data_IF_268351171639
#
_entry.id   IF_268351171639
#
_cell.length_a   1.000
_cell.length_b   1.000
_cell.length_c   1.000
_cell.angle_alpha   90.00
_cell.angle_beta   90.00
_cell.angle_gamma   90.00
#
_symmetry.space_group_name_H-M   'P 1'
#
loop_
_entity.id
_entity.type
_entity.pdbx_description
1 polymer ?
#
# COMPACT_ATOMS: atom_id res chain seq x y z
N UNK A 1 49.06 -23.67 -7.65
CA UNK A 1 49.09 -25.12 -7.42
C UNK A 1 50.66 -25.64 -7.87
N UNK A 2 51.06 -25.26 -9.10
CA UNK A 2 52.32 -25.85 -9.29
C UNK A 2 53.42 -25.01 -8.89
N UNK A 3 53.33 -24.21 -8.24
CA UNK A 3 54.33 -23.42 -7.45
C UNK A 3 54.38 -23.69 -6.01
N UNK A 4 53.47 -24.50 -5.59
CA UNK A 4 53.51 -24.93 -4.12
C UNK A 4 53.66 -26.13 -4.22
N UNK A 5 53.24 -27.22 -5.55
CA UNK A 5 53.98 -28.40 -5.81
C UNK A 5 55.63 -28.37 -5.61
N UNK A 6 55.75 -27.27 -6.41
CA UNK A 6 57.35 -27.63 -7.24
C UNK A 6 58.50 -26.54 -5.34
N UNK A 7 57.50 -25.75 -4.79
CA UNK A 7 58.26 -25.28 -3.46
C UNK A 7 58.40 -26.39 -2.26
N UNK A 8 57.21 -26.93 -2.20
CA UNK A 8 57.10 -28.39 -0.85
C UNK A 8 58.12 -29.46 -1.98
N UNK A 9 58.35 -29.59 -3.14
CA UNK A 9 58.87 -30.72 -3.68
C UNK A 9 60.13 -30.92 -3.39
N UNK A 10 60.97 -29.39 -3.41
CA UNK A 10 62.25 -29.22 -3.07
C UNK A 10 62.52 -29.04 -1.90
N UNK A 11 61.79 -28.78 -0.43
CA UNK A 11 61.72 -29.00 1.04
C UNK A 11 61.82 -30.53 0.58
N UNK A 12 60.96 -31.18 0.20
CA UNK A 12 61.27 -32.66 0.82
C UNK A 12 62.62 -33.65 0.33
N UNK A 13 62.89 -32.55 -0.95
CA UNK A 13 63.92 -33.63 -1.42
C UNK A 13 65.12 -33.20 -0.39
N UNK A 14 65.14 -31.99 0.50
CA UNK A 14 66.05 -31.28 1.47
C UNK A 14 65.60 -31.83 3.02
N UNK A 15 65.02 -32.91 3.05
CA UNK A 15 64.39 -33.16 4.27
C UNK A 15 63.81 -32.99 5.57
N UNK A 16 63.48 -31.64 4.88
CA UNK A 16 63.10 -30.69 5.79
C UNK A 16 61.27 -30.35 5.68
N UNK A 17 60.46 -31.36 5.11
CA UNK A 17 59.17 -31.88 5.22
C UNK A 17 59.15 -33.00 4.60
N UNK A 18 58.04 -33.59 5.44
CA UNK A 18 57.63 -34.91 5.10
C UNK A 18 56.48 -35.13 4.13
N UNK A 19 56.40 -36.10 3.37
CA UNK A 19 55.31 -36.05 2.57
C UNK A 19 53.69 -35.65 3.21
N UNK A 20 53.72 -36.52 4.28
CA UNK A 20 52.11 -36.04 5.12
C UNK A 20 52.35 -34.67 5.13
N UNK A 21 52.76 -33.54 5.17
CA UNK A 21 52.68 -32.12 5.39
C UNK A 21 52.53 -31.42 4.58
N UNK A 22 53.15 -32.64 3.08
CA UNK A 22 52.94 -31.72 2.11
C UNK A 22 50.99 -31.98 1.68
N UNK A 23 50.85 -33.14 1.63
CA UNK A 23 49.38 -33.71 1.54
C UNK A 23 48.52 -32.83 2.40
N UNK A 24 48.43 -32.31 3.77
CA UNK A 24 47.86 -31.73 4.67
C UNK A 24 48.02 -30.44 4.00
N UNK A 25 48.97 -29.65 3.50
CA UNK A 25 48.85 -28.21 3.17
C UNK A 25 48.49 -28.53 1.89
N UNK A 26 48.34 -29.20 1.10
CA UNK A 26 47.62 -28.95 -0.26
C UNK A 26 45.94 -28.89 -0.39
N UNK A 27 45.75 -29.83 0.52
CA UNK A 27 44.57 -29.41 1.02
C UNK A 27 43.37 -28.49 1.73
N UNK A 28 44.51 -28.28 2.69
CA UNK A 28 44.50 -26.64 3.34
C UNK A 28 44.12 -25.56 2.07
N UNK A 29 45.13 -25.21 1.29
CA UNK A 29 45.44 -24.19 -0.07
C UNK A 29 43.64 -24.66 -0.95
N UNK A 30 43.72 -25.52 -1.26
CA UNK A 30 42.07 -26.38 -2.08
C UNK A 30 41.11 -25.71 -1.23
N UNK A 31 40.79 -26.05 -0.01
CA UNK A 31 39.94 -25.90 0.80
C UNK A 31 39.85 -23.73 1.05
N UNK A 32 41.00 -23.46 0.88
CA UNK A 32 40.92 -22.09 1.04
C UNK A 32 40.63 -21.18 -0.06
N UNK A 33 41.16 -21.91 -1.46
CA UNK A 33 40.60 -21.25 -2.76
C UNK A 33 39.23 -21.63 -2.91
N UNK A 34 38.48 -22.36 -2.27
CA UNK A 34 37.31 -22.51 -2.52
C UNK A 34 36.58 -21.74 -1.69
N UNK A 35 36.93 -21.70 -0.74
CA UNK A 35 36.20 -20.02 0.47
C UNK A 35 36.43 -19.13 -0.42
N UNK A 36 37.57 -18.82 -1.21
CA UNK A 36 37.41 -17.35 -1.43
C UNK A 36 36.89 -17.45 -2.80
N UNK A 37 36.47 -18.39 -3.63
CA UNK A 37 35.54 -18.39 -4.75
C UNK A 37 34.28 -17.80 -4.06
N UNK A 38 33.80 -19.11 -2.94
CA UNK A 38 32.34 -18.12 -2.16
C UNK A 38 32.19 -17.39 -1.93
N UNK A 39 33.27 -16.51 -1.37
CA UNK A 39 32.82 -15.25 -0.88
C UNK A 39 33.13 -14.20 -2.07
N UNK A 40 33.45 -14.77 -3.39
CA UNK A 40 33.26 -13.92 -4.64
C UNK A 40 32.20 -13.77 -5.28
N UNK A 41 31.84 -15.26 -5.03
CA UNK A 41 30.16 -15.59 -5.29
C UNK A 41 29.23 -15.04 -4.35
N UNK A 42 29.34 -14.49 -2.99
CA UNK A 42 28.21 -14.15 -2.34
C UNK A 42 28.46 -12.37 -2.57
N UNK A 43 29.49 -11.78 -2.91
CA UNK A 43 29.53 -10.18 -3.11
C UNK A 43 29.07 -10.01 -4.39
N UNK A 44 28.84 -10.87 -5.43
CA UNK A 44 28.24 -10.82 -6.86
C UNK A 44 26.79 -10.61 -6.11
N UNK A 45 26.41 -11.41 -5.34
CA UNK A 45 24.73 -11.76 -5.24
C UNK A 45 24.48 -10.63 -4.51
N UNK A 46 25.05 -9.94 -3.66
CA UNK A 46 25.22 -8.69 -2.71
C UNK A 46 24.55 -7.84 -3.49
N UNK A 47 25.63 -7.48 -4.71
CA UNK A 47 25.34 -6.11 -5.41
C UNK A 47 24.26 -6.38 -6.45
N UNK A 48 23.82 -7.53 -6.99
CA UNK A 48 22.80 -7.83 -7.49
C UNK A 48 21.19 -7.39 -6.66
N UNK A 49 21.46 -8.12 -5.07
CA UNK A 49 20.54 -8.34 -4.52
C UNK A 49 19.91 -6.61 -3.35
N UNK A 50 21.15 -5.76 -3.64
CA UNK A 50 21.00 -4.63 -3.25
C UNK A 50 19.84 -3.67 -3.85
N UNK A 51 19.89 -3.87 -5.24
CA UNK A 51 19.00 -2.89 -6.10
C UNK A 51 17.38 -3.20 -5.54
N UNK A 52 17.34 -4.87 -5.61
CA UNK A 52 15.92 -5.53 -4.62
C UNK A 52 15.76 -5.03 -3.32
N UNK A 53 16.67 -4.66 -2.71
CA UNK A 53 16.53 -4.80 -0.88
C UNK A 53 15.91 -3.49 -1.47
N UNK A 54 16.68 -2.41 -1.78
CA UNK A 54 16.24 -0.46 -2.05
C UNK A 54 15.09 -0.26 -2.85
N UNK A 55 14.52 -1.26 -3.49
CA UNK A 55 12.64 -1.31 -3.90
C UNK A 55 12.16 -1.56 -2.40
N UNK A 56 12.16 -2.15 -2.09
CA UNK A 56 11.57 -3.09 -0.86
C UNK A 56 11.62 -2.02 0.28
N UNK A 57 12.79 -1.48 0.59
CA UNK A 57 12.65 -0.37 2.10
C UNK A 57 11.93 0.90 1.31
N UNK A 58 12.36 1.48 -0.43
CA UNK A 58 11.06 2.32 -0.21
C UNK A 58 10.18 2.26 -0.38
N UNK A 59 8.90 0.71 -0.18
CA UNK A 59 7.68 0.68 -0.24
C UNK A 59 7.36 0.38 1.53
N UNK A 60 8.41 -0.16 2.05
CA UNK A 60 8.34 -0.02 3.53
C UNK A 60 8.40 1.08 3.89
N UNK A 61 9.09 2.19 3.77
CA UNK A 61 9.74 3.44 4.22
C UNK A 61 8.11 4.81 3.88
N UNK A 62 7.41 4.48 2.69
CA UNK A 62 6.73 5.34 2.21
C UNK A 62 5.60 5.62 3.67
N UNK A 63 5.69 6.77 3.85
CA UNK A 63 4.68 7.13 4.62
C UNK A 63 3.06 7.42 4.13
N UNK A 64 2.04 7.05 4.68
CA UNK A 64 0.63 7.44 4.30
C UNK A 64 0.20 8.81 4.75
N UNK A 65 0.07 9.68 3.15
CA UNK A 65 -0.40 11.09 2.97
C UNK A 65 -1.46 10.87 3.89
N UNK A 66 -2.43 9.98 4.41
CA UNK A 66 -3.68 10.13 5.41
C UNK A 66 -3.20 9.39 6.12
N UNK A 67 -3.92 9.68 7.36
CA UNK A 67 -3.14 8.97 8.77
C UNK A 67 -4.47 9.51 10.10
N UNK A 68 -4.52 8.67 11.00
CA UNK A 68 -5.34 8.97 12.10
C UNK A 68 -4.60 10.00 13.03
N UNK A 69 -3.81 10.55 12.97
CA UNK A 69 -2.88 11.09 14.08
C UNK A 69 -3.70 12.14 14.55
N UNK A 70 -4.52 13.18 14.12
CA UNK A 70 -5.34 14.51 14.29
C UNK A 70 -6.73 13.42 14.67
N UNK A 71 -7.12 11.79 14.86
CA UNK A 71 -8.32 11.24 15.37
C UNK A 71 -8.60 11.70 16.70
N UNK A 72 -10.20 11.81 17.07
CA UNK A 72 -10.13 11.53 17.82
C UNK A 72 -10.72 10.00 18.42
N UNK A 73 -10.25 9.27 19.58
CA UNK A 73 -10.40 7.68 19.62
C UNK A 73 -11.61 7.26 19.22
N UNK A 74 -12.79 7.63 19.68
CA UNK A 74 -14.27 7.63 19.67
C UNK A 74 -15.63 8.66 19.23
N UNK A 75 -14.95 9.20 18.47
CA UNK A 75 -15.62 9.93 17.71
C UNK A 75 -16.16 9.06 16.18
N UNK A 76 -17.70 9.29 16.74
CA UNK A 76 -18.78 8.27 15.37
C UNK A 76 -19.12 9.58 14.72
N UNK A 77 -19.77 8.93 13.39
CA UNK A 77 -20.69 9.99 12.44
C UNK A 77 -21.97 9.69 13.23
N UNK A 78 -22.31 11.03 13.08
CA UNK A 78 -23.94 11.11 13.82
C UNK A 78 -25.10 11.51 13.36
N UNK A 79 -25.05 11.89 12.10
CA UNK A 79 -26.03 11.91 10.66
C UNK A 79 -24.83 11.84 9.87
N UNK A 80 -25.87 11.64 8.21
CA UNK A 80 -25.53 12.06 7.39
C UNK A 80 -25.48 13.39 6.79
N UNK A 81 -25.25 14.26 7.17
CA UNK A 81 -25.25 15.36 6.95
C UNK A 81 -23.81 16.07 6.60
N UNK A 82 -23.40 16.81 5.46
CA UNK A 82 -22.33 16.87 4.88
C UNK A 82 -21.84 18.23 4.60
N UNK A 83 -21.19 18.90 5.15
CA UNK A 83 -20.95 20.35 4.26
C UNK A 83 -19.11 20.54 3.89
N UNK A 84 -19.62 21.39 3.07
CA UNK A 84 -18.01 21.85 2.64
C UNK A 84 -17.99 23.25 3.06
N UNK A 85 -16.71 23.86 3.40
CA UNK A 85 -16.72 24.86 4.25
C UNK A 85 -15.25 25.56 3.19
N UNK A 86 -15.81 26.66 2.11
CA UNK A 86 -14.67 26.90 1.16
C UNK A 86 -13.50 25.92 0.65
N UNK A 87 -13.77 24.83 0.32
CA UNK A 87 -12.68 23.82 -0.20
C UNK A 87 -12.39 24.22 -0.88
N UNK A 88 -10.72 24.13 -1.43
CA UNK A 88 -9.99 24.18 -2.35
C UNK A 88 -9.25 23.30 -2.29
N UNK A 89 -8.66 21.94 -3.46
CA UNK A 89 -8.00 20.56 -3.45
C UNK A 89 -7.49 20.94 -4.90
N UNK A 90 -6.16 20.21 -4.72
CA UNK A 90 -5.15 19.87 -5.75
C UNK A 90 -4.80 18.50 -5.56
N UNK A 91 -4.70 17.67 -6.99
CA UNK A 91 -3.93 16.62 -6.45
C UNK A 91 -2.87 15.91 -6.42
N UNK A 92 -2.04 17.38 -6.82
CA UNK A 92 -0.53 17.11 -6.70
C UNK A 92 -0.07 18.71 -5.64
N UNK A 93 0.64 18.76 -4.93
CA UNK A 93 1.26 19.93 -4.55
C UNK A 93 1.83 20.78 -5.11
N UNK A 94 2.55 20.25 -6.45
CA UNK A 94 2.58 21.00 -7.24
C UNK A 94 2.17 21.60 -8.70
N UNK A 95 0.88 20.77 -8.13
CA UNK A 95 -0.37 21.69 -9.51
C UNK A 95 -0.38 22.99 -9.37
N UNK A 96 -0.25 23.60 -10.63
CA UNK A 96 -0.30 24.83 -10.66
C UNK A 96 -2.11 25.63 -10.11
N UNK A 97 -3.21 24.56 -10.20
CA UNK A 97 -4.43 24.71 -10.70
C UNK A 97 -4.99 23.73 -9.72
N UNK A 98 -6.02 24.51 -8.93
CA UNK A 98 -6.97 23.89 -7.97
C UNK A 98 -8.30 23.10 -8.90
N UNK A 99 -8.23 21.84 -8.41
CA UNK A 99 -9.18 21.43 -9.53
C UNK A 99 -10.57 21.40 -8.86
N UNK A 100 -10.66 21.72 -7.43
CA UNK A 100 -12.04 22.08 -6.72
C UNK A 100 -11.31 23.44 -5.70
N UNK A 101 -12.19 25.03 -5.99
CA UNK A 101 -11.50 26.50 -5.43
C UNK A 101 -12.91 26.95 -5.18
N UNK A 102 -12.93 26.85 -3.87
CA UNK A 102 -13.84 27.76 -2.61
C UNK A 102 -15.16 27.36 -3.07
N UNK A 103 -15.21 25.55 -3.01
CA UNK A 103 -16.83 25.24 -2.69
C UNK A 103 -17.11 25.15 -1.37
N UNK A 104 -18.63 25.97 -1.23
CA UNK A 104 -19.20 26.21 -0.13
C UNK A 104 -20.68 25.88 -0.28
N UNK A 105 -21.14 24.64 0.34
CA UNK A 105 -22.43 24.09 0.63
C UNK A 105 -22.85 23.34 1.80
N UNK A 106 -23.82 23.21 2.02
CA UNK A 106 -24.35 21.98 2.65
C UNK A 106 -25.41 21.03 2.46
N UNK A 107 -25.56 19.95 2.32
CA UNK A 107 -26.67 18.63 2.04
C UNK A 107 -26.93 18.37 3.78
N UNK A 108 -28.17 18.14 3.93
CA UNK A 108 -28.72 17.81 5.27
C UNK A 108 -28.99 16.30 5.43
N UNK A 109 -29.11 15.77 6.52
CA UNK A 109 -29.42 14.71 6.88
C UNK A 109 -30.30 13.83 5.87
N UNK A 110 -30.60 12.78 5.31
CA UNK A 110 -31.88 12.92 4.49
C UNK A 110 -32.02 13.74 2.63
N UNK A 111 -31.28 14.23 2.52
CA UNK A 111 -31.68 14.86 1.21
C UNK A 111 -30.45 14.43 0.71
N UNK A 112 -31.48 14.37 -1.17
CA UNK A 112 -30.66 13.90 -2.25
C UNK A 112 -30.39 15.06 -2.96
N UNK A 113 -29.26 14.89 -3.72
CA UNK A 113 -28.31 15.55 -4.44
C UNK A 113 -27.87 15.15 -5.89
N UNK A 114 -28.18 15.77 -6.92
CA UNK A 114 -28.09 15.69 -8.27
C UNK A 114 -26.38 16.85 -8.36
N UNK A 115 -25.18 16.19 -8.91
CA UNK A 115 -24.16 16.09 -8.95
C UNK A 115 -24.00 16.50 -10.13
N UNK A 116 -24.05 17.77 -11.10
CA UNK A 116 -24.16 17.44 -12.97
C UNK A 116 -22.92 19.01 -12.74
N UNK A 117 -22.57 18.55 -14.42
CA UNK A 117 -20.99 18.90 -14.76
C UNK A 117 -20.83 17.91 -15.83
N UNK A 118 -20.13 19.10 -16.77
CA UNK A 118 -19.23 18.10 -17.90
C UNK A 118 -17.98 17.32 -17.59
N UNK A 119 -17.25 16.78 -18.19
CA UNK A 119 -15.92 15.41 -18.29
C UNK A 119 -14.69 16.63 -17.31
N UNK A 120 -14.57 16.21 -16.71
CA UNK A 120 -13.29 16.87 -15.86
C UNK A 120 -13.64 18.21 -15.13
N UNK A 121 -14.92 18.21 -14.70
CA UNK A 121 -15.74 19.30 -13.32
C UNK A 121 -15.59 19.07 -12.28
N UNK A 122 -14.39 18.11 -11.96
CA UNK A 122 -14.13 17.39 -10.28
C UNK A 122 -15.18 16.59 -10.04
N UNK A 123 -16.38 16.32 -10.56
CA UNK A 123 -17.54 15.56 -9.88
C UNK A 123 -16.87 14.32 -8.50
N UNK A 124 -16.14 13.84 -9.59
CA UNK A 124 -15.56 12.61 -8.62
C UNK A 124 -14.80 12.89 -7.45
N UNK A 125 -13.82 13.93 -8.04
CA UNK A 125 -13.30 14.65 -6.90
C UNK A 125 -14.07 14.92 -5.96
N UNK A 126 -14.87 15.80 -5.90
CA UNK A 126 -15.41 16.24 -4.63
C UNK A 126 -16.80 15.31 -3.76
N UNK A 127 -16.72 13.66 -4.68
CA UNK A 127 -17.65 12.62 -3.64
C UNK A 127 -16.30 12.18 -2.78
N UNK A 128 -15.43 11.88 -3.65
CA UNK A 128 -14.28 11.54 -3.13
C UNK A 128 -13.75 12.37 -1.83
N UNK A 129 -14.01 13.16 -1.42
CA UNK A 129 -13.31 14.49 -0.54
C UNK A 129 -14.43 13.89 0.55
N UNK A 130 -15.98 13.19 0.66
CA UNK A 130 -16.13 12.85 1.75
C UNK A 130 -16.04 11.97 2.57
N UNK A 131 -15.78 10.52 2.27
CA UNK A 131 -14.65 9.91 2.98
C UNK A 131 -13.14 9.63 3.12
N UNK A 132 -12.93 10.95 2.85
CA UNK A 132 -11.58 11.52 3.21
C UNK A 132 -10.13 10.24 2.17
N UNK A 133 -11.14 10.08 0.84
CA UNK A 133 -9.80 9.70 0.06
C UNK A 133 -8.68 10.65 -0.46
N UNK A 134 -9.27 12.14 0.24
CA UNK A 134 -7.86 12.74 -0.18
C UNK A 134 -8.17 13.96 1.04
N UNK A 135 -7.52 14.91 1.23
CA UNK A 135 -7.48 15.70 1.92
C UNK A 135 -7.74 17.32 1.17
N UNK A 136 -8.40 17.74 1.84
CA UNK A 136 -8.54 19.31 1.46
C UNK A 136 -7.12 19.89 0.84
N UNK A 137 -6.99 21.04 0.12
CA UNK A 137 -5.94 21.92 0.57
C UNK A 137 -6.12 23.37 1.15
N UNK A 138 -7.33 23.50 1.36
CA UNK A 138 -7.98 24.64 1.77
C UNK A 138 -9.41 24.80 2.58
N UNK A 139 -9.89 25.03 3.45
CA UNK A 139 -11.19 24.27 3.91
C UNK A 139 -10.74 23.34 4.75
N UNK A 140 -12.76 23.14 5.15
CA UNK A 140 -12.83 22.01 5.75
C UNK A 140 -14.27 21.30 4.94
N UNK A 141 -13.79 19.79 5.08
CA UNK A 141 -14.97 18.78 4.99
C UNK A 141 -15.55 18.62 6.06
N UNK A 142 -16.94 18.51 6.25
CA UNK A 142 -17.80 18.35 7.79
C UNK A 142 -18.52 17.10 7.46
N UNK A 143 -18.49 16.10 8.37
CA UNK A 143 -19.58 15.03 8.13
C UNK A 143 -20.24 14.89 9.40
N UNK A 144 -21.59 14.73 9.55
CA UNK A 144 -22.03 14.55 10.92
C UNK A 144 -22.19 15.87 11.94
N UNK A 145 -21.62 17.07 10.97
CA UNK A 145 -21.38 18.62 11.91
C UNK A 145 -19.92 18.17 12.47
N UNK A 146 -18.60 17.55 12.14
CA UNK A 146 -17.61 17.25 12.73
C UNK A 146 -16.41 17.18 11.31
N UNK A 147 -15.23 17.94 11.45
CA UNK A 147 -14.49 17.27 10.23
C UNK A 147 -13.65 16.07 9.98
N UNK A 148 -13.63 16.13 8.66
CA UNK A 148 -13.29 14.77 8.30
C UNK A 148 -12.05 14.27 8.73
N UNK A 149 -11.30 15.13 9.46
CA UNK A 149 -9.68 14.83 9.70
C UNK A 149 -10.02 14.59 11.06
N UNK A 150 -10.80 14.76 12.01
CA UNK A 150 -11.17 14.24 13.52
C UNK A 150 -11.51 12.86 13.51
N UNK A 151 -11.80 12.22 12.35
CA UNK A 151 -12.60 10.79 12.52
C UNK A 151 -11.42 9.88 12.32
N UNK A 152 -11.38 8.63 13.30
CA UNK A 152 -10.82 7.66 12.45
C UNK A 152 -11.36 6.98 11.18
N UNK A 153 -10.08 7.05 10.14
CA UNK A 153 -10.36 6.87 8.52
C UNK A 153 -11.76 5.38 8.56
N UNK A 154 -11.40 4.53 9.69
CA UNK A 154 -12.03 3.24 9.52
C UNK A 154 -13.58 3.74 10.18
N UNK A 155 -14.13 4.26 11.00
CA UNK A 155 -14.95 5.11 10.90
C UNK A 155 -15.84 5.67 10.66
N UNK A 156 -14.70 7.18 9.81
CA UNK A 156 -15.84 8.08 8.82
C UNK A 156 -16.01 7.05 7.26
N UNK A 157 -15.29 6.08 7.18
CA UNK A 157 -15.67 5.16 5.39
C UNK A 157 -16.73 3.76 6.05
N UNK A 158 -17.23 3.17 7.27
CA UNK A 158 -18.18 2.52 7.29
C UNK A 158 -19.12 3.20 7.84
N UNK A 159 -19.22 4.67 7.86
CA UNK A 159 -20.70 5.71 7.71
C UNK A 159 -20.56 5.96 6.06
N UNK A 160 -19.89 5.51 5.36
CA UNK A 160 -19.84 5.95 4.04
C UNK A 160 -19.81 5.40 3.11
N UNK A 161 -21.21 4.88 2.18
CA UNK A 161 -20.80 3.92 1.03
C UNK A 161 -21.01 4.93 0.16
N UNK A 162 -19.96 4.35 -0.89
CA UNK A 162 -19.55 4.80 -2.29
C UNK A 162 -19.42 3.93 -3.36
N UNK A 163 -20.52 3.80 -4.29
CA UNK A 163 -20.24 3.14 -5.65
C UNK A 163 -19.39 3.76 -6.49
N UNK A 164 -18.19 3.15 -7.31
CA UNK A 164 -17.38 3.68 -7.88
C UNK A 164 -17.95 3.82 -9.28
N UNK A 165 -17.25 4.54 -10.40
CA UNK A 165 -17.84 4.47 -12.35
C UNK A 165 -17.17 3.35 -12.32
N UNK A 166 -15.80 2.89 -11.54
CA UNK A 166 -15.70 1.52 -12.22
C UNK A 166 -15.39 0.37 -11.03
N UNK A 167 -15.93 -0.22 -10.86
CA UNK A 167 -16.31 -2.02 -9.56
C UNK A 167 -15.22 -2.34 -10.16
N UNK A 168 -15.10 -2.69 -9.04
CA UNK A 168 -13.85 -4.36 -8.87
C UNK A 168 -14.64 -5.21 -7.86
N UNK A 169 -14.24 -6.35 -8.20
CA UNK A 169 -14.76 -7.45 -7.79
C UNK A 169 -13.37 -8.59 -7.58
N UNK A 170 -13.77 -9.01 -6.08
CA UNK A 170 -12.40 -10.02 -5.79
C UNK A 170 -13.05 -11.80 -6.20
N UNK A 171 -11.43 -12.47 -6.22
CA UNK A 171 -12.11 -13.77 -7.13
C UNK A 171 -12.43 -14.44 -5.75
N UNK A 172 -13.43 -15.52 -5.68
CA UNK A 172 -14.57 -15.61 -5.15
C UNK A 172 -15.83 -15.79 -5.59
N UNK A 173 -16.86 -16.45 -4.07
CA UNK A 173 -18.01 -16.61 -5.08
C UNK A 173 -18.91 -14.92 -4.83
N UNK A 174 -19.99 -14.38 -5.57
CA UNK A 174 -20.83 -13.55 -5.60
C UNK A 174 -21.09 -13.05 -3.65
N UNK A 175 -21.65 -13.94 -3.33
CA UNK A 175 -21.90 -14.08 -1.92
C UNK A 175 -20.99 -13.39 -1.12
N UNK A 176 -19.68 -13.72 -1.66
CA UNK A 176 -18.44 -13.69 -0.63
C UNK A 176 -18.11 -11.76 -1.18
N UNK A 177 -18.48 -11.24 -2.34
CA UNK A 177 -18.23 -10.12 -2.65
C UNK A 177 -19.55 -9.60 -2.26
N UNK A 178 -20.39 -9.74 -2.26
CA UNK A 178 -21.82 -8.98 -1.74
C UNK A 178 -21.07 -8.78 -0.05
N UNK A 179 -20.92 -9.69 0.90
CA UNK A 179 -20.45 -9.70 2.14
C UNK A 179 -19.39 -8.71 2.42
N UNK A 180 -18.31 -7.81 1.47
CA UNK A 180 -17.90 -6.74 1.56
C UNK A 180 -18.41 -5.47 2.27
N UNK A 181 -19.89 -5.50 2.22
CA UNK A 181 -20.70 -4.28 2.78
C UNK A 181 -21.01 -4.42 4.46
N UNK A 182 -20.90 -5.87 4.45
CA UNK A 182 -21.32 -6.23 6.07
C UNK A 182 -21.07 -7.82 5.77
N UNK A 183 -19.64 -8.32 6.60
CA UNK A 183 -19.27 -9.49 7.15
C UNK A 183 -20.22 -10.41 7.45
N UNK A 184 -21.08 -9.83 7.96
CA UNK A 184 -22.04 -11.11 9.01
C UNK A 184 -23.60 -10.61 8.51
N UNK A 185 -23.62 -10.34 7.04
CA UNK A 185 -25.02 -10.55 6.51
C UNK A 185 -25.35 -11.98 6.44
N UNK A 186 -26.64 -12.21 6.42
CA UNK A 186 -27.32 -13.38 6.66
C UNK A 186 -27.61 -13.54 5.11
N UNK A 187 -27.96 -14.76 5.28
CA UNK A 187 -28.60 -14.88 3.00
C UNK A 187 -29.53 -14.58 2.76
N UNK A 188 -30.30 -14.05 4.11
CA UNK A 188 -31.80 -13.34 3.76
C UNK A 188 -31.17 -11.57 3.02
N UNK A 189 -30.54 -10.93 4.18
CA UNK A 189 -30.11 -9.85 3.64
C UNK A 189 -29.62 -9.63 2.67
N UNK A 190 -28.37 -10.63 1.76
CA UNK A 190 -27.63 -10.74 0.68
C UNK A 190 -28.80 -10.74 -0.43
N UNK A 191 -30.08 -11.47 -0.17
CA UNK A 191 -30.89 -11.91 -1.17
C UNK A 191 -31.61 -10.25 -1.18
N UNK A 192 -31.98 -9.60 -0.32
CA UNK A 192 -32.89 -8.27 -0.57
C UNK A 192 -31.69 -7.23 -0.54
N UNK A 193 -30.59 -7.15 -1.11
CA UNK A 193 -30.14 -6.36 -1.17
C UNK A 193 -29.63 -6.89 -2.45
N UNK A 194 -29.71 -7.67 -2.98
CA UNK A 194 -29.58 -8.27 -4.75
C UNK A 194 -30.79 -7.99 -5.29
N UNK A 195 -32.27 -7.91 -4.63
CA UNK A 195 -33.12 -7.43 -5.09
C UNK A 195 -33.36 -5.96 -5.63
N UNK A 196 -32.98 -5.20 -4.47
CA UNK A 196 -32.77 -3.55 -4.55
C UNK A 196 -32.07 -3.05 -5.57
N UNK A 197 -30.84 -4.38 -5.89
CA UNK A 197 -30.12 -3.70 -6.86
C UNK A 197 -30.60 -4.27 -8.64
N UNK A 198 -31.38 -4.98 -8.19
CA UNK A 198 -32.23 -5.54 -9.62
C UNK A 198 -31.00 -6.25 -9.96
N UNK A 199 -30.23 -7.02 -9.32
CA UNK A 199 -29.45 -8.65 -9.39
C UNK A 199 -29.53 -9.80 -9.20
N UNK A 200 -31.14 -9.55 -8.24
CA UNK A 200 -31.43 -11.07 -7.81
C UNK A 200 -31.54 -11.89 -8.98
N UNK A 201 -32.19 -11.67 -9.64
CA UNK A 201 -32.64 -12.69 -11.36
C UNK A 201 -31.86 -13.39 -11.73
N UNK A 202 -30.13 -12.57 -12.14
CA UNK A 202 -29.04 -13.29 -12.75
C UNK A 202 -27.94 -13.57 -12.03
N UNK A 203 -28.09 -13.63 -10.57
CA UNK A 203 -27.30 -13.96 -9.89
C UNK A 203 -27.11 -15.55 -9.04
#
# INVERSE_FOLDING_TARGET
MLTITYISSKLILRGEMEIGKFSTLTTYVMMILMSVIMIAMILVQYVMSRAAAARIAEVIEEKPDINDDDAQPDLKVKDGSVEFKNVSFKYSSDGKKNVIDGASFKINSGETIGVIGGTGSAKTTLVSLIPRLYDVTGGEVLVGGENVKKYKLFELREAVSMVLQKNVLFSGTIIDNLRWGNENATEQEVIDACKAAQAHDFV
#
